data_IF_816338518357
#
_entry.id   IF_816338518357
#
_cell.length_a   1.000
_cell.length_b   1.000
_cell.length_c   1.000
_cell.angle_alpha   90.00
_cell.angle_beta   90.00
_cell.angle_gamma   90.00
#
_symmetry.space_group_name_H-M   'P 1'
#
loop_
_entity.id
_entity.type
_entity.pdbx_description
1 polymer ?
#
# COMPACT_ATOMS: atom_id res chain seq x y z
N UNK A 1 6.05 29.29 37.14
CA UNK A 1 5.45 30.13 36.50
C UNK A 1 5.18 29.49 35.38
N UNK A 2 4.39 28.72 35.08
CA UNK A 2 3.04 28.78 35.09
C UNK A 2 2.03 27.60 34.43
N UNK A 3 2.61 26.20 34.20
CA UNK A 3 2.19 25.48 32.99
C UNK A 3 2.03 24.02 33.87
N UNK A 4 2.65 23.66 35.24
CA UNK A 4 3.09 22.69 36.22
C UNK A 4 1.50 22.84 37.16
N UNK A 5 0.69 23.64 36.96
CA UNK A 5 -0.27 23.91 37.96
C UNK A 5 -1.80 23.60 37.27
N UNK A 6 -1.88 23.23 36.55
CA UNK A 6 -3.44 22.60 35.68
C UNK A 6 -3.59 21.00 36.13
N UNK A 7 -2.48 20.81 36.91
CA UNK A 7 -3.51 19.02 38.02
C UNK A 7 -4.10 18.46 37.42
N UNK A 8 -3.91 17.40 37.67
CA UNK A 8 -3.89 16.39 38.91
C UNK A 8 -5.20 15.76 39.37
N UNK A 9 -6.11 16.86 38.93
CA UNK A 9 -7.50 16.72 40.25
C UNK A 9 -8.68 15.90 39.28
N UNK A 10 -8.36 15.08 38.60
CA UNK A 10 -9.60 14.21 38.49
C UNK A 10 -10.19 13.14 37.48
N UNK A 11 -9.08 12.14 38.44
CA UNK A 11 -9.48 10.60 38.37
C UNK A 11 -10.42 10.45 39.61
N UNK A 12 -11.81 10.24 39.44
CA UNK A 12 -12.59 9.34 40.05
C UNK A 12 -13.92 9.04 39.64
N UNK A 13 -14.33 7.66 39.56
CA UNK A 13 -15.78 7.27 39.44
C UNK A 13 -16.89 7.95 38.86
N UNK A 14 -18.38 7.43 37.77
CA UNK A 14 -18.18 6.23 37.71
C UNK A 14 -19.83 6.50 36.85
N UNK A 15 -20.45 5.38 36.45
CA UNK A 15 -20.85 3.72 36.34
C UNK A 15 -21.13 3.64 34.81
N UNK A 16 -21.58 2.38 34.09
CA UNK A 16 -21.88 2.28 33.11
C UNK A 16 -23.66 2.70 32.33
N UNK A 17 -23.00 2.65 30.64
CA UNK A 17 -23.64 1.84 29.94
C UNK A 17 -23.44 2.54 28.51
N UNK A 18 -23.47 1.45 27.75
CA UNK A 18 -23.45 1.55 26.42
C UNK A 18 -23.15 2.40 25.44
N UNK A 19 -22.10 2.79 24.64
CA UNK A 19 -22.48 2.60 23.02
C UNK A 19 -21.25 2.64 22.78
N UNK A 20 -20.89 1.69 21.77
CA UNK A 20 -20.21 1.84 20.61
C UNK A 20 -20.10 2.89 19.20
N UNK A 21 -19.85 3.74 19.21
CA UNK A 21 -19.60 4.66 17.79
C UNK A 21 -17.77 4.40 16.76
N UNK A 22 -18.01 3.53 16.42
CA UNK A 22 -17.37 3.39 15.17
C UNK A 22 -17.67 4.40 14.14
N UNK A 23 -17.20 5.53 14.22
CA UNK A 23 -16.94 6.34 13.31
C UNK A 23 -15.77 5.92 12.13
N UNK A 24 -16.31 5.43 11.16
CA UNK A 24 -15.25 5.20 9.61
C UNK A 24 -14.78 6.28 9.28
N UNK A 25 -13.90 6.79 9.45
CA UNK A 25 -12.78 8.43 8.89
C UNK A 25 -12.88 7.75 7.18
N UNK A 26 -13.74 8.16 6.44
CA UNK A 26 -13.27 8.30 4.95
C UNK A 26 -12.90 9.28 4.40
N UNK A 27 -11.70 9.01 3.55
CA UNK A 27 -11.28 9.91 2.61
C UNK A 27 -10.10 10.96 3.11
N UNK A 28 -8.75 10.10 2.68
CA UNK A 28 -7.79 11.46 2.41
C UNK A 28 -7.61 10.83 1.36
N UNK A 29 -7.55 11.84 0.86
CA UNK A 29 -7.02 12.49 -0.62
C UNK A 29 -5.69 12.60 -0.55
N UNK A 30 -4.76 11.90 -0.79
CA UNK A 30 -3.36 11.75 -1.11
C UNK A 30 -3.35 11.26 -2.42
N UNK A 31 -2.76 12.17 -3.49
CA UNK A 31 -1.95 12.09 -4.38
C UNK A 31 -2.22 10.74 -5.24
N UNK A 32 -3.04 10.41 -5.71
CA UNK A 32 -3.68 9.30 -6.76
C UNK A 32 -2.62 9.52 -7.95
N UNK A 33 -1.51 9.52 -8.26
CA UNK A 33 -0.85 9.60 -9.24
C UNK A 33 0.20 8.30 -9.54
N UNK A 34 0.25 7.38 -8.09
CA UNK A 34 1.03 6.28 -7.94
C UNK A 34 0.62 5.05 -7.90
N UNK A 35 -0.62 4.83 -8.15
CA UNK A 35 -1.55 3.97 -7.82
C UNK A 35 -1.54 2.89 -9.30
N UNK A 36 -1.34 3.52 -10.34
CA UNK A 36 -1.18 2.55 -11.59
C UNK A 36 0.06 1.70 -11.73
N UNK A 37 -1.42 0.52 -12.04
CA UNK A 37 -0.17 -0.90 -13.04
C UNK A 37 0.51 -0.57 -13.66
N UNK A 38 2.23 -0.43 -14.33
CA UNK A 38 2.48 0.07 -15.31
C UNK A 38 2.45 -1.10 -16.47
N UNK A 39 1.59 -2.64 -16.08
CA UNK A 39 1.07 -2.78 -17.34
C UNK A 39 -0.11 -2.64 -17.99
N UNK A 40 -1.28 -2.34 -17.11
CA UNK A 40 -2.23 -1.64 -17.26
C UNK A 40 -3.14 -0.67 -16.30
N UNK A 41 -3.92 0.08 -17.24
CA UNK A 41 -4.62 1.34 -16.87
C UNK A 41 -5.46 0.93 -15.40
N UNK A 42 -5.44 0.05 -14.66
CA UNK A 42 -6.22 -0.64 -13.46
C UNK A 42 -5.77 -0.17 -12.17
N UNK A 43 -6.95 0.34 -11.96
CA UNK A 43 -7.05 0.85 -10.09
C UNK A 43 -6.66 0.03 -9.08
N UNK A 44 -5.86 0.77 -8.52
CA UNK A 44 -5.29 -0.64 -7.18
C UNK A 44 -6.31 -1.09 -6.23
N UNK A 45 -6.00 -2.36 -6.03
CA UNK A 45 -6.64 -3.09 -5.36
C UNK A 45 -5.43 -3.75 -4.14
N UNK A 46 -5.90 -3.06 -3.14
CA UNK A 46 -5.11 -3.51 -1.76
C UNK A 46 -4.72 -4.90 -0.96
N UNK A 47 -5.56 -5.79 -2.13
CA UNK A 47 -5.25 -6.98 -1.94
C UNK A 47 -5.03 -7.95 -3.07
N UNK A 48 -3.99 -7.05 -3.21
CA UNK A 48 -3.36 -7.60 -5.07
C UNK A 48 -1.69 -7.40 -4.19
N UNK A 49 -1.31 -8.82 -5.35
CA UNK A 49 0.13 -9.01 -5.30
C UNK A 49 0.75 -7.97 -6.11
N UNK A 50 2.02 -7.50 -5.65
CA UNK A 50 2.59 -6.23 -6.10
C UNK A 50 4.06 -6.67 -6.43
N UNK A 51 4.69 -6.29 -7.39
CA UNK A 51 5.90 -6.79 -7.38
C UNK A 51 6.75 -5.18 -8.53
N UNK A 52 8.15 -5.23 -7.55
CA UNK A 52 8.92 -3.74 -9.04
C UNK A 52 9.75 -4.67 -9.09
N UNK A 53 10.22 -3.87 -11.04
CA UNK A 53 11.38 -4.36 -11.66
C UNK A 53 12.53 -4.10 -11.54
N UNK A 54 13.32 -4.66 -11.28
CA UNK A 54 15.14 -4.40 -10.96
C UNK A 54 15.68 -3.59 -11.67
N UNK A 55 15.47 -3.80 -13.16
CA UNK A 55 15.56 -3.04 -14.19
C UNK A 55 15.03 -1.35 -14.46
N UNK A 56 13.66 -1.25 -14.92
CA UNK A 56 12.75 -0.18 -14.78
C UNK A 56 12.44 0.67 -13.72
N UNK A 57 12.53 -0.13 -12.41
CA UNK A 57 11.76 0.28 -11.08
C UNK A 57 10.62 0.63 -10.79
N UNK A 58 9.61 -0.13 -12.05
CA UNK A 58 8.42 0.21 -12.20
C UNK A 58 7.51 -0.58 -11.33
N UNK A 59 6.42 -0.77 -10.65
CA UNK A 59 5.63 -1.56 -10.01
C UNK A 59 4.34 -2.13 -10.90
N UNK A 60 4.50 -3.45 -10.52
CA UNK A 60 3.17 -4.33 -11.62
C UNK A 60 2.71 -4.93 -10.69
N UNK A 61 1.49 -4.85 -10.87
CA UNK A 61 0.59 -6.25 -9.63
C UNK A 61 1.09 -7.64 -10.67
N UNK A 62 1.18 -8.99 -9.91
CA UNK A 62 1.56 -9.62 -10.32
C UNK A 62 1.14 -10.97 -11.15
N UNK A 63 -0.11 -9.96 -11.21
CA UNK A 63 -0.91 -11.12 -12.31
C UNK A 63 -0.57 -10.46 -13.83
N UNK A 64 -0.25 -9.11 -13.84
CA UNK A 64 -0.28 -8.03 -15.07
C UNK A 64 1.10 -8.94 -15.91
N UNK A 65 2.26 -9.00 -14.71
CA UNK A 65 2.97 -9.62 -15.58
C UNK A 65 3.70 -10.98 -15.18
N UNK A 66 2.20 -12.21 -15.15
CA UNK A 66 2.06 -13.34 -14.98
C UNK A 66 2.80 -14.18 -14.05
N UNK A 67 3.35 -13.56 -12.98
CA UNK A 67 4.38 -14.11 -11.79
C UNK A 67 3.32 -14.14 -10.31
N UNK A 68 3.55 -15.01 -10.22
CA UNK A 68 2.81 -15.62 -8.61
C UNK A 68 4.06 -14.98 -7.12
N UNK A 69 3.08 -14.63 -5.93
CA UNK A 69 3.92 -14.12 -5.04
C UNK A 69 4.78 -15.11 -4.74
N UNK A 70 4.90 -16.75 -4.47
CA UNK A 70 5.78 -17.64 -4.73
C UNK A 70 7.19 -17.23 -5.67
N UNK A 71 6.81 -17.77 -6.61
CA UNK A 71 7.77 -17.90 -6.97
C UNK A 71 8.19 -16.39 -7.06
N UNK A 72 8.00 -14.93 -7.23
CA UNK A 72 8.50 -13.77 -6.61
C UNK A 72 9.58 -14.23 -5.24
N UNK A 73 8.91 -14.77 -4.45
CA UNK A 73 9.40 -15.23 -3.04
C UNK A 73 10.77 -15.85 -3.38
N UNK A 74 11.10 -16.71 -4.35
CA UNK A 74 12.29 -17.74 -4.80
C UNK A 74 13.68 -17.12 -5.80
N UNK A 75 12.85 -15.79 -6.38
CA UNK A 75 13.80 -14.74 -6.96
C UNK A 75 14.68 -14.13 -6.28
N UNK A 76 16.07 -14.04 -6.79
CA UNK A 76 16.66 -12.57 -6.12
C UNK A 76 16.32 -11.07 -7.28
N UNK A 77 16.07 -11.46 -8.21
CA UNK A 77 15.95 -10.32 -9.52
C UNK A 77 14.50 -10.41 -10.11
N UNK A 78 13.88 -9.55 -10.16
CA UNK A 78 12.80 -9.75 -11.10
C UNK A 78 12.74 -8.37 -12.24
N UNK A 79 12.83 -9.22 -14.05
CA UNK A 79 12.60 -8.37 -15.02
C UNK A 79 10.99 -8.47 -15.42
N UNK A 80 10.56 -7.25 -15.70
CA UNK A 80 9.26 -6.96 -15.93
C UNK A 80 9.43 -7.91 -17.70
N UNK A 81 8.45 -8.12 -18.21
CA UNK A 81 8.19 -8.32 -19.61
C UNK A 81 8.44 -7.31 -20.59
N UNK A 82 8.37 -5.96 -20.33
CA UNK A 82 9.04 -5.05 -21.05
C UNK A 82 10.33 -4.75 -21.81
N UNK A 83 11.12 -4.56 -20.37
CA UNK A 83 12.67 -5.07 -20.02
C UNK A 83 12.97 -6.08 -20.74
N UNK A 84 11.91 -7.47 -20.48
CA UNK A 84 12.30 -8.20 -21.37
C UNK A 84 12.75 -8.43 -22.87
N UNK A 85 11.50 -7.62 -23.75
CA UNK A 85 11.19 -7.74 -24.74
C UNK A 85 12.72 -6.69 -25.34
N UNK A 86 12.87 -5.55 -24.37
CA UNK A 86 13.81 -4.30 -25.31
C UNK A 86 14.74 -5.31 -25.37
N UNK A 87 15.30 -6.28 -24.23
CA UNK A 87 16.50 -7.00 -24.27
C UNK A 87 16.71 -7.89 -25.39
N UNK A 88 15.65 -8.75 -25.64
CA UNK A 88 15.85 -9.70 -26.80
C UNK A 88 15.75 -8.96 -28.11
N UNK A 89 15.40 -7.64 -28.21
CA UNK A 89 15.15 -7.02 -29.81
C UNK A 89 13.67 -7.93 -30.45
N UNK A 90 12.48 -8.19 -29.28
CA UNK A 90 11.62 -8.44 -30.09
C UNK A 90 10.59 -7.29 -30.31
N UNK A 91 10.16 -6.93 -31.47
CA UNK A 91 9.22 -5.93 -31.45
C UNK A 91 8.39 -6.01 -32.56
#
# INVERSE_FOLDING_TARGET
>A
EQEVYLIEEQIYSGPAEANEVLEEEKDDATNDDNNYCASYNSCYKANTFWISCDECGKWYHGKSVNITSSEAGHKERYECPDCYYERVGWS
#
